data_IF_459900062733
#
_entry.id   IF_459900062733
#
_cell.length_a   1.000
_cell.length_b   1.000
_cell.length_c   1.000
_cell.angle_alpha   90.00
_cell.angle_beta   90.00
_cell.angle_gamma   90.00
#
_symmetry.space_group_name_H-M   'P 1'
#
loop_
_entity.id
_entity.type
_entity.pdbx_description
1 polymer ?
2 non-polymer ?
3 non-polymer ?
4 water ?
#
# COMPACT_ATOMS: atom_id res chain seq x y z
N UNK A 1 -26.70 14.01 0.30
CA UNK A 1 -27.31 14.32 1.58
C UNK A 1 -26.38 14.09 2.76
N UNK A 2 -26.93 14.11 3.97
CA UNK A 2 -26.08 13.96 5.16
C UNK A 2 -25.28 12.67 5.20
N UNK A 3 -25.87 11.54 4.83
CA UNK A 3 -25.13 10.28 4.80
C UNK A 3 -23.93 10.37 3.87
N UNK A 4 -24.17 10.84 2.64
CA UNK A 4 -23.09 10.94 1.67
C UNK A 4 -22.02 11.93 2.12
N UNK A 5 -22.43 13.00 2.80
CA UNK A 5 -21.47 13.98 3.30
C UNK A 5 -20.60 13.37 4.39
N UNK A 6 -21.21 12.66 5.34
CA UNK A 6 -20.43 12.01 6.39
C UNK A 6 -19.53 10.92 5.83
N UNK A 7 -19.96 10.25 4.75
CA UNK A 7 -19.11 9.23 4.13
C UNK A 7 -17.88 9.86 3.49
N UNK A 8 -18.05 11.00 2.81
CA UNK A 8 -16.92 11.62 2.13
C UNK A 8 -15.91 12.18 3.12
N UNK A 9 -16.38 12.71 4.25
CA UNK A 9 -15.47 13.19 5.29
C UNK A 9 -14.60 12.06 5.82
N UNK A 10 -15.23 10.92 6.12
CA UNK A 10 -14.48 9.76 6.61
C UNK A 10 -13.38 9.36 5.62
N UNK A 11 -13.73 9.26 4.34
CA UNK A 11 -12.75 8.85 3.35
C UNK A 11 -11.69 9.93 3.13
N UNK A 12 -12.08 11.20 3.25
CA UNK A 12 -11.12 12.28 3.07
C UNK A 12 -10.01 12.20 4.10
N UNK A 13 -10.35 11.97 5.36
CA UNK A 13 -9.31 11.86 6.38
C UNK A 13 -8.59 10.53 6.30
N UNK A 14 -9.24 9.48 5.79
CA UNK A 14 -8.52 8.24 5.50
C UNK A 14 -7.45 8.48 4.45
N UNK A 15 -7.81 9.19 3.38
CA UNK A 15 -6.83 9.52 2.35
C UNK A 15 -5.71 10.40 2.90
N UNK A 16 -6.06 11.37 3.75
CA UNK A 16 -5.04 12.18 4.38
C UNK A 16 -4.12 11.33 5.25
N UNK A 17 -4.69 10.35 5.94
CA UNK A 17 -3.90 9.47 6.79
C UNK A 17 -3.00 8.56 5.96
N UNK A 18 -3.56 7.90 4.95
CA UNK A 18 -2.76 7.02 4.10
C UNK A 18 -1.70 7.78 3.32
N UNK A 19 -2.01 9.01 2.91
CA UNK A 19 -1.02 9.81 2.18
C UNK A 19 0.15 10.20 3.08
N UNK A 20 -0.11 10.42 4.37
CA UNK A 20 0.98 10.69 5.30
C UNK A 20 1.80 9.43 5.56
N UNK A 21 1.14 8.28 5.62
CA UNK A 21 1.85 7.02 5.84
C UNK A 21 2.74 6.70 4.64
N UNK A 22 2.19 6.82 3.44
CA UNK A 22 2.96 6.51 2.23
C UNK A 22 4.17 7.41 2.09
N UNK A 23 4.03 8.68 2.49
CA UNK A 23 5.17 9.60 2.44
C UNK A 23 6.26 9.17 3.40
N UNK A 24 5.88 8.74 4.60
CA UNK A 24 6.86 8.27 5.58
C UNK A 24 7.58 7.01 5.11
N UNK A 25 6.97 6.24 4.21
CA UNK A 25 7.63 5.03 3.71
C UNK A 25 8.59 5.35 2.57
N UNK A 26 8.18 6.23 1.64
CA UNK A 26 9.03 6.56 0.52
C UNK A 26 10.29 7.29 0.96
N UNK A 27 10.16 8.19 1.95
CA UNK A 27 11.32 8.94 2.42
C UNK A 27 12.27 8.09 3.24
N UNK A 28 11.81 6.96 3.78
CA UNK A 28 12.72 6.01 4.42
C UNK A 28 13.64 5.43 3.36
N UNK A 29 14.95 5.68 3.51
CA UNK A 29 15.91 5.31 2.47
C UNK A 29 15.99 3.81 2.26
N UNK A 30 15.62 3.00 3.26
CA UNK A 30 15.63 1.55 3.10
C UNK A 30 14.70 1.11 1.98
N UNK A 31 13.60 1.84 1.77
CA UNK A 31 12.57 1.45 0.82
C UNK A 31 12.65 2.21 -0.50
N UNK A 32 13.79 2.87 -0.78
CA UNK A 32 13.89 3.69 -1.98
C UNK A 32 13.66 2.88 -3.24
N UNK A 33 14.06 1.60 -3.25
CA UNK A 33 13.87 0.76 -4.41
C UNK A 33 12.39 0.49 -4.69
N UNK A 34 11.53 0.66 -3.69
CA UNK A 34 10.10 0.42 -3.84
C UNK A 34 9.31 1.70 -4.05
N UNK A 35 9.96 2.86 -4.10
CA UNK A 35 9.24 4.13 -4.17
C UNK A 35 8.81 4.52 -5.57
N UNK A 36 9.36 3.88 -6.60
CA UNK A 36 9.03 4.18 -7.98
C UNK A 36 8.92 2.87 -8.74
N UNK A 37 8.20 2.86 -9.87
CA UNK A 37 8.13 1.64 -10.68
C UNK A 37 9.52 1.23 -11.15
N UNK A 38 9.69 -0.02 -11.48
CA UNK A 38 10.97 -0.44 -11.90
C UNK A 38 11.31 0.09 -13.25
N UNK A 39 12.59 0.10 -13.52
CA UNK A 39 13.09 0.52 -14.81
C UNK A 39 13.32 -0.79 -15.50
N UNK A 40 12.73 -0.98 -16.67
CA UNK A 40 12.82 -2.26 -17.38
C UNK A 40 14.25 -2.50 -17.87
N UNK A 41 14.99 -1.44 -18.15
CA UNK A 41 16.38 -1.61 -18.52
C UNK A 41 17.19 -2.31 -17.42
N UNK A 42 16.82 -2.08 -16.15
CA UNK A 42 17.49 -2.76 -15.06
C UNK A 42 16.99 -4.20 -14.89
N UNK A 43 15.72 -4.46 -15.22
CA UNK A 43 15.15 -5.80 -15.09
C UNK A 43 14.24 -6.06 -16.29
N UNK A 44 14.83 -6.49 -17.40
CA UNK A 44 14.10 -6.56 -18.66
C UNK A 44 13.00 -7.60 -18.63
N UNK A 45 13.13 -8.63 -17.80
CA UNK A 45 12.15 -9.70 -17.71
C UNK A 45 11.17 -9.50 -16.56
N UNK A 46 11.14 -8.32 -15.94
CA UNK A 46 10.33 -8.12 -14.75
C UNK A 46 8.83 -8.29 -15.03
N UNK A 47 8.38 -7.80 -16.19
CA UNK A 47 6.96 -7.90 -16.52
C UNK A 47 6.56 -9.29 -17.01
N UNK A 48 7.52 -10.15 -17.33
CA UNK A 48 7.21 -11.55 -17.61
C UNK A 48 7.12 -12.38 -16.33
N UNK A 49 7.70 -11.89 -15.24
CA UNK A 49 7.70 -12.61 -13.97
C UNK A 49 6.64 -12.06 -13.02
N UNK A 50 6.48 -10.75 -12.98
CA UNK A 50 5.57 -10.08 -12.04
C UNK A 50 4.36 -9.59 -12.83
N UNK A 51 3.21 -10.19 -12.60
CA UNK A 51 2.01 -9.86 -13.36
C UNK A 51 1.35 -8.58 -12.87
N UNK A 52 1.49 -8.25 -11.58
CA UNK A 52 0.88 -7.07 -10.99
C UNK A 52 1.93 -6.25 -10.24
N UNK A 53 2.71 -5.44 -10.94
CA UNK A 53 3.70 -4.59 -10.27
C UNK A 53 3.04 -3.52 -9.42
N UNK A 54 3.78 -3.07 -8.41
CA UNK A 54 3.28 -2.07 -7.49
C UNK A 54 4.45 -1.34 -6.85
N UNK A 55 4.23 -0.06 -6.53
CA UNK A 55 5.26 0.76 -5.90
C UNK A 55 4.57 1.86 -5.09
N UNK A 56 5.38 2.64 -4.38
CA UNK A 56 4.81 3.64 -3.48
C UNK A 56 4.22 4.82 -4.23
N UNK A 57 4.86 5.23 -5.33
CA UNK A 57 4.30 6.30 -6.16
C UNK A 57 2.94 5.91 -6.72
N UNK A 58 2.84 4.69 -7.27
CA UNK A 58 1.55 4.19 -7.73
C UNK A 58 0.52 4.14 -6.60
N UNK A 59 0.97 3.84 -5.38
CA UNK A 59 0.06 3.84 -4.24
C UNK A 59 -0.49 5.24 -3.99
N UNK A 60 0.38 6.25 -4.04
CA UNK A 60 -0.06 7.64 -3.90
C UNK A 60 -1.09 7.97 -4.96
N UNK A 61 -0.81 7.59 -6.21
CA UNK A 61 -1.75 7.83 -7.30
C UNK A 61 -3.11 7.22 -6.99
N UNK A 62 -3.11 5.97 -6.51
CA UNK A 62 -4.38 5.30 -6.22
C UNK A 62 -5.08 5.93 -5.01
N UNK A 63 -4.33 6.52 -4.09
CA UNK A 63 -4.95 7.28 -3.01
C UNK A 63 -5.71 8.47 -3.58
N UNK A 64 -5.10 9.19 -4.50
CA UNK A 64 -5.72 10.39 -5.06
C UNK A 64 -6.84 10.05 -6.03
N UNK A 65 -6.80 8.87 -6.66
CA UNK A 65 -7.88 8.43 -7.52
C UNK A 65 -9.02 7.78 -6.74
N UNK A 66 -8.98 7.85 -5.40
CA UNK A 66 -10.05 7.35 -4.54
C UNK A 66 -10.27 5.85 -4.74
N UNK A 67 -9.18 5.10 -4.86
CA UNK A 67 -9.26 3.65 -5.05
C UNK A 67 -9.32 2.88 -3.74
N UNK A 68 -8.93 3.49 -2.62
CA UNK A 68 -8.87 2.82 -1.33
C UNK A 68 -10.03 3.30 -0.46
N UNK A 69 -10.91 2.38 -0.09
CA UNK A 69 -11.96 2.65 0.88
C UNK A 69 -11.58 2.24 2.29
N UNK A 70 -10.52 1.43 2.45
CA UNK A 70 -10.11 0.94 3.75
C UNK A 70 -8.59 0.99 3.85
N UNK A 71 -8.09 0.97 5.09
CA UNK A 71 -6.66 0.86 5.30
C UNK A 71 -6.15 -0.52 4.93
N UNK A 72 -7.01 -1.54 5.00
CA UNK A 72 -6.60 -2.90 4.63
C UNK A 72 -6.34 -2.99 3.12
N UNK A 73 -7.20 -2.37 2.31
CA UNK A 73 -6.94 -2.32 0.88
C UNK A 73 -5.64 -1.60 0.57
N UNK A 74 -5.31 -0.58 1.35
CA UNK A 74 -4.00 0.08 1.23
C UNK A 74 -2.89 -0.89 1.57
N UNK A 75 -3.05 -1.67 2.63
CA UNK A 75 -2.00 -2.61 3.04
C UNK A 75 -1.87 -3.77 2.06
N UNK A 76 -2.95 -4.09 1.34
CA UNK A 76 -2.87 -5.14 0.33
C UNK A 76 -1.87 -4.79 -0.77
N UNK A 77 -1.77 -3.50 -1.12
CA UNK A 77 -0.82 -3.09 -2.14
C UNK A 77 0.60 -2.95 -1.59
N UNK A 78 0.74 -2.68 -0.29
CA UNK A 78 2.05 -2.77 0.34
C UNK A 78 2.50 -4.22 0.40
N UNK A 79 1.60 -5.13 0.79
CA UNK A 79 1.91 -6.55 0.79
C UNK A 79 2.26 -7.02 -0.62
N UNK A 80 1.60 -6.47 -1.63
CA UNK A 80 1.90 -6.83 -3.01
C UNK A 80 3.33 -6.41 -3.39
N UNK A 81 3.75 -5.21 -2.96
CA UNK A 81 5.12 -4.78 -3.21
C UNK A 81 6.11 -5.79 -2.64
N UNK A 82 5.84 -6.30 -1.45
CA UNK A 82 6.77 -7.21 -0.78
C UNK A 82 6.78 -8.59 -1.42
N UNK A 83 5.59 -9.16 -1.65
CA UNK A 83 5.53 -10.50 -2.23
C UNK A 83 6.07 -10.51 -3.66
N UNK A 84 5.95 -9.40 -4.38
CA UNK A 84 6.56 -9.31 -5.69
C UNK A 84 8.08 -9.36 -5.60
N UNK A 85 8.66 -8.66 -4.62
CA UNK A 85 10.11 -8.72 -4.43
C UNK A 85 10.55 -10.12 -4.01
N UNK A 86 9.72 -10.82 -3.23
CA UNK A 86 10.06 -12.19 -2.85
C UNK A 86 9.93 -13.15 -4.03
N UNK A 87 9.02 -12.85 -4.97
CA UNK A 87 8.87 -13.71 -6.13
C UNK A 87 9.92 -13.44 -7.18
N UNK A 88 10.26 -12.16 -7.40
CA UNK A 88 11.21 -11.85 -8.47
C UNK A 88 12.65 -12.10 -8.06
N UNK A 89 13.00 -11.80 -6.82
CA UNK A 89 14.35 -12.01 -6.35
C UNK A 89 14.44 -13.27 -5.53
N UNK A 90 15.01 -14.33 -6.06
CA UNK A 90 15.10 -15.58 -5.29
C UNK A 90 16.18 -15.48 -4.22
N UNK A 91 16.05 -16.36 -3.22
CA UNK A 91 17.00 -16.40 -2.10
C UNK A 91 18.35 -16.97 -2.52
N UNK A 92 19.10 -16.23 -3.35
CA UNK A 92 20.36 -16.73 -3.88
C UNK A 92 21.46 -15.75 -3.56
N UNK A 93 21.92 -14.98 -4.54
CA UNK A 93 23.05 -14.08 -4.33
C UNK A 93 22.91 -13.10 -3.21
N UNK A 94 23.99 -12.52 -2.69
CA UNK A 94 23.85 -11.59 -1.55
C UNK A 94 22.94 -10.40 -1.83
N UNK A 95 22.95 -9.85 -3.03
CA UNK A 95 22.07 -8.74 -3.34
C UNK A 95 20.60 -9.11 -3.24
N UNK A 96 20.26 -10.36 -3.50
CA UNK A 96 18.91 -10.82 -3.40
C UNK A 96 18.43 -10.78 -1.94
N UNK A 97 19.25 -11.25 -1.02
CA UNK A 97 18.87 -11.23 0.39
C UNK A 97 18.61 -9.81 0.88
N UNK A 98 19.34 -8.83 0.34
CA UNK A 98 19.17 -7.45 0.77
C UNK A 98 17.77 -6.95 0.43
N UNK A 99 17.37 -7.05 -0.84
CA UNK A 99 16.08 -6.51 -1.25
C UNK A 99 14.94 -7.32 -0.64
N UNK A 100 15.11 -8.63 -0.49
CA UNK A 100 14.07 -9.44 0.14
C UNK A 100 13.87 -9.05 1.60
N UNK A 101 14.95 -8.74 2.30
CA UNK A 101 14.83 -8.30 3.69
C UNK A 101 14.24 -6.90 3.78
N UNK A 102 14.55 -6.04 2.80
CA UNK A 102 13.93 -4.71 2.76
C UNK A 102 12.45 -4.79 2.45
N UNK A 103 12.04 -5.77 1.63
CA UNK A 103 10.63 -5.92 1.29
C UNK A 103 9.80 -6.31 2.52
N UNK A 104 10.28 -7.31 3.27
CA UNK A 104 9.57 -7.71 4.49
C UNK A 104 9.64 -6.62 5.55
N UNK A 105 10.73 -5.88 5.61
CA UNK A 105 10.80 -4.72 6.50
C UNK A 105 9.76 -3.68 6.12
N UNK A 106 9.62 -3.40 4.82
CA UNK A 106 8.60 -2.46 4.37
C UNK A 106 7.21 -2.94 4.74
N UNK A 107 6.94 -4.24 4.59
CA UNK A 107 5.62 -4.77 4.93
C UNK A 107 5.37 -4.66 6.43
N UNK A 108 6.34 -5.06 7.25
CA UNK A 108 6.15 -4.99 8.70
C UNK A 108 6.00 -3.56 9.18
N UNK A 109 6.79 -2.63 8.62
CA UNK A 109 6.71 -1.24 9.03
C UNK A 109 5.32 -0.67 8.76
N UNK A 110 4.81 -0.88 7.54
CA UNK A 110 3.52 -0.31 7.16
C UNK A 110 2.39 -0.85 8.02
N UNK A 111 2.40 -2.16 8.29
CA UNK A 111 1.36 -2.74 9.14
C UNK A 111 1.45 -2.22 10.56
N UNK A 112 2.66 -1.98 11.06
CA UNK A 112 2.83 -1.51 12.44
C UNK A 112 2.44 -0.05 12.59
N UNK A 113 2.64 0.76 11.56
CA UNK A 113 2.20 2.15 11.60
C UNK A 113 0.68 2.23 11.65
N UNK A 114 0.02 1.49 10.76
CA UNK A 114 -1.45 1.45 10.75
C UNK A 114 -1.96 0.95 12.10
N UNK A 115 -1.35 -0.12 12.61
CA UNK A 115 -1.85 -0.74 13.83
C UNK A 115 -1.71 0.17 15.04
N UNK A 116 -0.74 1.08 15.01
CA UNK A 116 -0.49 1.95 16.16
C UNK A 116 -1.21 3.28 16.07
N UNK A 117 -1.47 3.78 14.85
CA UNK A 117 -1.92 5.14 14.67
C UNK A 117 -3.34 5.27 14.15
N UNK A 118 -3.93 4.21 13.61
CA UNK A 118 -5.29 4.25 13.10
C UNK A 118 -6.27 3.81 14.18
N UNK A 119 -7.21 4.67 14.52
CA UNK A 119 -8.22 4.32 15.50
C UNK A 119 -9.04 3.13 15.00
N UNK A 120 -9.21 2.08 15.80
CA UNK A 120 -9.93 0.90 15.32
C UNK A 120 -11.38 1.17 14.96
N UNK A 121 -12.02 2.13 15.63
CA UNK A 121 -13.42 2.43 15.30
C UNK A 121 -13.54 3.30 14.06
N UNK A 122 -12.55 4.15 13.79
CA UNK A 122 -12.50 4.82 12.49
C UNK A 122 -12.30 3.80 11.38
N UNK A 123 -11.45 2.79 11.63
CA UNK A 123 -11.20 1.76 10.62
C UNK A 123 -12.45 0.94 10.35
N UNK A 124 -13.16 0.54 11.41
CA UNK A 124 -14.38 -0.24 11.23
C UNK A 124 -15.41 0.54 10.44
N UNK A 125 -15.48 1.86 10.65
CA UNK A 125 -16.40 2.69 9.87
C UNK A 125 -16.01 2.69 8.40
N UNK A 126 -14.71 2.71 8.11
CA UNK A 126 -14.26 2.58 6.72
C UNK A 126 -14.67 1.24 6.14
N UNK A 127 -14.49 0.16 6.91
CA UNK A 127 -14.88 -1.18 6.46
C UNK A 127 -16.37 -1.24 6.17
N UNK A 128 -17.19 -0.59 7.00
CA UNK A 128 -18.63 -0.58 6.78
C UNK A 128 -19.00 0.26 5.56
N UNK A 129 -18.27 1.35 5.33
CA UNK A 129 -18.53 2.17 4.15
C UNK A 129 -18.25 1.37 2.88
N UNK A 130 -17.13 0.64 2.86
CA UNK A 130 -16.78 -0.15 1.68
C UNK A 130 -17.82 -1.23 1.40
N UNK A 131 -18.20 -1.99 2.43
CA UNK A 131 -19.14 -3.09 2.24
C UNK A 131 -20.50 -2.56 1.78
N UNK A 132 -20.91 -1.41 2.29
CA UNK A 132 -22.17 -0.83 1.84
C UNK A 132 -22.10 -0.45 0.36
N UNK A 133 -20.96 0.09 -0.08
CA UNK A 133 -20.84 0.54 -1.46
C UNK A 133 -20.68 -0.64 -2.43
N UNK A 134 -20.06 -1.73 -1.98
CA UNK A 134 -19.85 -2.87 -2.87
C UNK A 134 -21.18 -3.54 -3.22
N UNK A 135 -22.14 -3.51 -2.30
CA UNK A 135 -23.40 -4.24 -2.48
C UNK A 135 -24.59 -3.32 -2.79
N UNK A 136 -24.35 -2.03 -3.02
CA UNK A 136 -25.43 -1.12 -3.38
C UNK A 136 -25.29 -0.65 -4.82
#
# INVERSE_FOLDING_TARGET
>A
GPLEDQEENTLRELRLFLRDVTKRLATDKRFNIFSKPVDIEEVSDYLEVIKEPMDLSTVITKIDKHNYLTAKDFLKDIDLICSNALEYNPDKDPGDKIIRHRACTLKDTAHAIIAAELDPEFNKLCEEIKEARIKR
#
